data_IF_032475137306
#
_entry.id   IF_032475137306
#
_cell.length_a   1.000
_cell.length_b   1.000
_cell.length_c   1.000
_cell.angle_alpha   90.00
_cell.angle_beta   90.00
_cell.angle_gamma   90.00
#
_symmetry.space_group_name_H-M   'P 1'
#
loop_
_entity.id
_entity.type
_entity.pdbx_description
1 polymer ?
#
# COMPACT_ATOMS: atom_id res chain seq x y z
N UNK A 1 42.62 15.27 -4.03
CA UNK A 1 41.36 14.66 -3.38
C UNK A 1 40.93 13.61 -4.30
N UNK A 2 40.66 12.32 -3.30
CA UNK A 2 40.67 11.27 -4.21
C UNK A 2 38.57 11.76 -4.43
N UNK A 3 37.97 11.29 -5.16
CA UNK A 3 36.78 11.62 -5.72
C UNK A 3 36.29 10.85 -4.01
N UNK A 4 34.97 11.16 -3.41
CA UNK A 4 34.14 10.66 -2.43
C UNK A 4 33.35 9.36 -3.24
N UNK A 5 33.70 8.39 -2.80
CA UNK A 5 32.74 7.66 -3.25
C UNK A 5 31.63 7.75 -2.90
N UNK A 6 30.27 8.23 -3.64
CA UNK A 6 28.69 8.27 -3.38
C UNK A 6 28.38 6.48 -3.29
N UNK A 7 28.09 6.58 -2.14
CA UNK A 7 27.93 4.70 -1.99
C UNK A 7 26.23 5.24 -2.36
N UNK A 8 25.94 4.96 -3.49
CA UNK A 8 24.54 4.92 -3.52
C UNK A 8 23.80 3.75 -3.01
N UNK A 9 22.31 4.04 -2.29
CA UNK A 9 21.40 3.11 -1.95
C UNK A 9 20.85 2.09 -2.76
N UNK A 10 21.01 0.53 -2.86
CA UNK A 10 20.29 -0.19 -3.29
C UNK A 10 19.40 -0.87 -2.99
N UNK A 11 18.41 -0.63 -4.20
CA UNK A 11 16.76 -0.54 -3.51
C UNK A 11 16.32 -1.91 -3.96
N UNK A 12 15.46 -2.47 -3.73
CA UNK A 12 14.79 -3.85 -4.16
C UNK A 12 13.44 -3.87 -3.64
N UNK A 13 12.52 -3.86 -5.19
CA UNK A 13 11.24 -3.66 -4.85
C UNK A 13 10.45 -4.82 -5.32
N UNK A 14 10.04 -5.78 -4.57
CA UNK A 14 9.07 -6.61 -4.44
C UNK A 14 7.58 -6.45 -5.11
N UNK A 15 6.39 -6.75 -5.71
CA UNK A 15 5.11 -6.42 -6.39
C UNK A 15 5.45 -4.92 -7.22
N UNK A 16 6.24 -4.59 -7.92
CA UNK A 16 6.33 -3.94 -8.84
C UNK A 16 5.34 -3.23 -10.19
N UNK A 17 4.34 -4.40 -10.10
CA UNK A 17 3.28 -4.24 -11.06
C UNK A 17 2.73 -3.64 -10.19
N UNK A 18 1.95 -3.80 -9.20
CA UNK A 18 0.72 -3.74 -8.26
C UNK A 18 0.90 -2.09 -8.37
N UNK A 19 -0.33 -0.99 -7.74
CA UNK A 19 -0.56 -0.13 -7.99
C UNK A 19 0.66 0.72 -7.05
N UNK A 20 0.88 0.35 -6.25
CA UNK A 20 1.82 1.23 -5.44
C UNK A 20 3.37 0.74 -5.66
N UNK A 21 3.52 -0.07 -6.04
CA UNK A 21 4.63 -0.66 -6.75
C UNK A 21 5.12 -0.02 -7.66
N UNK A 22 4.07 0.24 -8.67
CA UNK A 22 4.51 1.27 -9.99
C UNK A 22 4.84 2.51 -9.28
N UNK A 23 4.55 3.10 -8.66
CA UNK A 23 4.64 4.42 -7.84
C UNK A 23 5.90 4.73 -7.45
N UNK A 24 6.37 3.73 -6.62
CA UNK A 24 7.30 3.83 -6.06
C UNK A 24 8.51 3.21 -7.17
N UNK A 25 8.57 2.57 -8.04
CA UNK A 25 9.21 2.05 -9.30
C UNK A 25 9.40 3.64 -10.08
N UNK A 26 8.47 4.57 -10.33
CA UNK A 26 8.65 5.78 -10.84
C UNK A 26 9.23 6.77 -10.55
N UNK A 27 9.49 6.38 -9.06
CA UNK A 27 9.64 7.59 -8.19
C UNK A 27 11.51 7.22 -8.29
N UNK A 28 11.40 6.01 -7.35
CA UNK A 28 12.82 6.30 -7.57
C UNK A 28 13.66 5.73 -8.77
N UNK A 29 13.02 5.38 -9.48
CA UNK A 29 13.93 5.58 -10.86
C UNK A 29 14.79 7.15 -11.17
N UNK A 30 13.90 8.24 -10.45
CA UNK A 30 14.60 9.26 -11.30
C UNK A 30 15.76 10.02 -10.29
N UNK A 31 15.96 9.17 -9.05
CA UNK A 31 17.31 9.61 -7.92
C UNK A 31 18.32 8.41 -8.22
N UNK A 32 19.39 8.85 -8.16
CA UNK A 32 20.91 8.62 -7.56
C UNK A 32 21.41 7.29 -6.83
N UNK A 33 19.76 6.29 -7.45
CA UNK A 33 19.94 5.07 -6.72
C UNK A 33 20.57 3.93 -7.55
N UNK A 34 20.93 2.81 -6.94
CA UNK A 34 20.36 1.20 -7.78
C UNK A 34 19.56 1.19 -7.77
N UNK A 35 18.34 0.55 -8.68
CA UNK A 35 16.90 -0.28 -8.80
C UNK A 35 16.45 -1.18 -8.96
N UNK A 36 16.41 -2.18 -8.58
CA UNK A 36 16.13 -3.28 -8.83
C UNK A 36 14.51 -3.45 -9.00
N UNK A 37 13.46 -4.26 -9.59
CA UNK A 37 11.79 -4.03 -9.51
C UNK A 37 11.75 -5.71 -9.85
N UNK A 38 10.64 -6.59 -9.17
CA UNK A 38 10.43 -7.56 -9.66
C UNK A 38 8.65 -7.84 -8.92
N UNK A 39 8.16 -8.56 -9.88
CA UNK A 39 6.56 -9.06 -9.68
C UNK A 39 7.15 -10.24 -10.47
N UNK A 40 5.83 -11.40 -9.75
CA UNK A 40 5.24 -12.55 -10.77
C UNK A 40 5.40 -12.53 -12.13
N UNK A 41 4.76 -11.37 -13.03
CA UNK A 41 4.72 -11.07 -14.23
C UNK A 41 5.88 -11.35 -14.89
N UNK A 42 5.71 -11.66 -16.13
CA UNK A 42 6.93 -11.95 -16.62
C UNK A 42 7.81 -10.54 -17.33
N UNK A 43 7.00 -9.88 -16.76
CA UNK A 43 7.30 -8.35 -18.09
C UNK A 43 7.19 -7.29 -16.96
N UNK A 44 7.63 -6.32 -16.63
CA UNK A 44 7.38 -5.24 -15.75
C UNK A 44 6.59 -4.25 -16.63
N UNK A 45 5.70 -3.50 -15.76
CA UNK A 45 4.42 -2.22 -16.44
C UNK A 45 5.46 -1.56 -16.40
N UNK A 46 6.15 -1.28 -16.18
CA UNK A 46 6.99 0.29 -15.67
C UNK A 46 8.12 0.11 -16.88
N UNK A 47 7.84 1.06 -18.41
CA UNK A 47 9.02 0.67 -18.89
C UNK A 47 10.75 1.15 -18.70
N UNK A 48 11.72 0.78 -19.13
CA UNK A 48 12.94 1.38 -18.73
C UNK A 48 13.54 1.43 -17.28
N UNK A 49 12.99 0.25 -16.12
CA UNK A 49 13.68 -0.02 -15.07
C UNK A 49 13.95 -1.68 -15.02
N UNK A 50 15.28 -1.73 -14.58
CA UNK A 50 16.05 -3.11 -14.61
C UNK A 50 14.55 -4.29 -13.40
N UNK A 51 14.62 -5.29 -14.17
CA UNK A 51 13.45 -5.71 -14.14
C UNK A 51 13.98 -7.10 -14.06
N UNK A 52 13.39 -7.91 -12.80
CA UNK A 52 13.43 -9.22 -13.21
C UNK A 52 12.26 -9.96 -12.13
N UNK A 53 11.66 -10.93 -12.75
CA UNK A 53 10.52 -11.98 -12.75
C UNK A 53 11.15 -12.63 -11.35
N UNK A 54 10.68 -12.32 -10.71
CA UNK A 54 10.13 -13.43 -9.18
C UNK A 54 8.57 -13.61 -8.36
N UNK A 55 8.20 -14.64 -8.42
CA UNK A 55 6.98 -15.03 -7.36
C UNK A 55 7.33 -15.22 -5.76
N UNK A 56 7.51 -14.25 -5.15
CA UNK A 56 7.74 -14.55 -3.80
C UNK A 56 7.40 -15.12 -2.81
N UNK A 57 6.33 -16.42 -3.53
CA UNK A 57 6.09 -17.87 -2.83
C UNK A 57 7.03 -19.05 -2.90
N UNK A 58 8.04 -18.54 -4.15
CA UNK A 58 9.18 -19.52 -4.21
C UNK A 58 10.78 -18.97 -3.58
N UNK A 59 10.72 -20.00 -2.59
CA UNK A 59 11.74 -19.38 -1.66
C UNK A 59 12.90 -19.55 -2.12
N UNK A 60 13.58 -19.79 -2.84
CA UNK A 60 15.12 -20.32 -3.82
C UNK A 60 14.95 -19.22 -4.23
N UNK A 61 14.10 -19.09 -5.52
CA UNK A 61 14.37 -18.09 -6.40
C UNK A 61 13.98 -16.14 -5.38
N UNK A 62 13.40 -16.13 -4.44
CA UNK A 62 13.29 -14.92 -4.04
C UNK A 62 14.40 -14.87 -3.01
N UNK A 63 15.07 -15.65 -2.22
CA UNK A 63 16.32 -15.41 -1.82
C UNK A 63 17.61 -15.40 -2.41
N UNK A 64 17.59 -15.95 -3.92
CA UNK A 64 18.31 -16.21 -4.68
C UNK A 64 18.28 -14.75 -5.37
N UNK A 65 17.69 -14.02 -5.72
CA UNK A 65 16.86 -12.59 -6.03
C UNK A 65 17.50 -11.18 -5.21
N UNK A 66 17.28 -11.91 -3.75
CA UNK A 66 18.14 -10.97 -2.92
C UNK A 66 19.76 -10.71 -2.44
N UNK A 67 20.29 -12.01 -2.57
CA UNK A 67 21.71 -12.68 -2.18
C UNK A 67 22.41 -11.58 -3.59
N UNK A 68 21.82 -12.12 -4.86
CA UNK A 68 22.47 -11.41 -6.30
C UNK A 68 22.66 -10.16 -6.29
N UNK A 69 21.46 -9.45 -5.71
CA UNK A 69 21.08 -7.93 -6.02
C UNK A 69 22.13 -7.44 -5.07
N UNK A 70 21.68 -7.86 -3.46
CA UNK A 70 22.66 -7.72 -2.15
C UNK A 70 21.86 -5.88 -2.12
N UNK A 71 20.80 -6.15 -2.41
CA UNK A 71 20.00 -4.39 -1.91
C UNK A 71 20.53 -3.95 -0.26
N UNK A 72 20.32 -2.71 -0.37
CA UNK A 72 20.39 -2.01 1.26
C UNK A 72 18.35 -2.08 2.02
N UNK A 73 17.91 -1.75 0.62
CA UNK A 73 16.76 -1.66 1.34
C UNK A 73 16.09 -2.64 0.17
N UNK A 74 15.09 -3.11 1.33
CA UNK A 74 13.92 -4.41 0.44
C UNK A 74 12.52 -3.41 0.58
N UNK A 75 11.78 -3.07 -0.30
CA UNK A 75 10.89 -2.94 -0.11
C UNK A 75 9.36 -3.81 -0.54
N UNK A 76 8.84 -4.28 0.32
CA UNK A 76 7.36 -5.73 -0.10
C UNK A 76 5.88 -4.72 -0.29
N UNK A 77 6.25 -4.45 -1.57
CA UNK A 77 5.04 -4.23 -1.87
C UNK A 77 4.27 -5.18 -2.80
N UNK A 78 4.63 -6.15 -2.70
CA UNK A 78 3.41 -7.22 -2.75
C UNK A 78 2.82 -8.11 -1.91
N UNK A 79 1.44 -8.45 -2.24
CA UNK A 79 0.46 -9.02 -1.11
C UNK A 79 -0.83 -9.37 -1.69
N UNK A 80 -0.87 -10.39 -1.18
CA UNK A 80 -2.52 -11.00 -1.32
C UNK A 80 -3.30 -9.98 -0.47
N UNK A 81 -4.48 -9.08 -1.52
CA UNK A 81 -4.82 -8.04 -1.11
C UNK A 81 -6.34 -7.84 -1.41
N UNK A 82 -7.18 -9.02 -2.26
CA UNK A 82 -8.25 -9.79 -1.90
C UNK A 82 -8.88 -9.92 -1.04
N UNK A 83 -9.69 -8.99 -0.24
CA UNK A 83 -9.85 -9.46 1.18
C UNK A 83 -11.51 -10.23 1.22
N UNK A 84 -11.94 -10.25 0.62
CA UNK A 84 -13.08 -11.31 0.29
C UNK A 84 -12.63 -12.90 -0.13
N UNK A 85 -11.59 -12.47 -0.92
CA UNK A 85 -10.60 -13.89 -1.70
C UNK A 85 -10.44 -14.63 -0.33
N UNK A 86 -9.53 -13.79 0.48
CA UNK A 86 -8.54 -14.42 1.55
C UNK A 86 -9.48 -14.95 2.39
N UNK A 87 -10.56 -14.77 2.92
CA UNK A 87 -11.48 -15.84 3.75
C UNK A 87 -11.62 -16.92 3.16
N UNK A 88 -11.89 -17.37 1.49
CA UNK A 88 -11.78 -18.69 0.96
C UNK A 88 -10.44 -19.30 0.11
N UNK A 89 -9.37 -18.36 -0.50
CA UNK A 89 -8.52 -18.91 -0.36
C UNK A 89 -7.12 -18.59 0.71
N UNK A 90 -7.35 -19.09 1.87
CA UNK A 90 -6.21 -19.19 2.94
C UNK A 90 -4.86 -19.27 2.70
N UNK A 91 -4.59 -20.43 2.46
CA UNK A 91 -3.36 -21.06 2.10
C UNK A 91 -2.40 -20.14 1.17
N UNK A 92 -2.89 -19.41 -0.20
CA UNK A 92 -2.70 -18.26 -0.59
C UNK A 92 -2.11 -17.18 -0.50
N UNK A 93 -3.67 -16.80 0.48
CA UNK A 93 -3.21 -15.46 0.82
C UNK A 93 -2.16 -15.71 2.48
N UNK A 94 -1.92 -16.83 3.10
CA UNK A 94 -1.16 -16.80 3.93
C UNK A 94 0.42 -17.27 2.95
N UNK A 95 0.30 -18.06 1.83
CA UNK A 95 2.27 -18.52 1.37
C UNK A 95 2.66 -16.70 0.91
N UNK A 96 1.85 -15.97 0.52
CA UNK A 96 2.09 -14.60 -0.46
C UNK A 96 2.32 -13.56 0.87
N UNK A 97 1.47 -13.25 1.73
CA UNK A 97 1.48 -12.40 2.83
C UNK A 97 2.22 -12.40 4.01
N UNK A 98 2.51 -13.96 4.34
CA UNK A 98 3.42 -14.30 5.48
C UNK A 98 4.44 -15.15 5.42
N UNK A 99 4.42 -16.21 4.59
CA UNK A 99 5.85 -17.05 4.10
C UNK A 99 6.49 -16.44 3.11
N UNK A 100 6.26 -16.08 2.17
CA UNK A 100 7.09 -15.13 1.41
C UNK A 100 7.97 -13.81 2.71
N UNK A 101 7.03 -13.20 3.53
CA UNK A 101 8.09 -12.17 4.30
C UNK A 101 8.99 -12.95 5.74
N UNK A 102 8.45 -14.14 5.67
CA UNK A 102 10.07 -15.00 6.13
C UNK A 102 10.79 -15.21 5.45
N UNK A 103 10.75 -15.54 4.16
CA UNK A 103 11.69 -15.83 3.17
C UNK A 103 12.57 -14.30 3.10
N UNK A 104 11.79 -13.59 3.00
CA UNK A 104 12.78 -12.23 3.04
C UNK A 104 13.29 -11.30 4.28
N UNK A 105 12.47 -12.07 5.32
CA UNK A 105 13.61 -11.79 6.85
C UNK A 105 14.66 -12.82 6.69
N UNK A 106 14.57 -13.79 6.73
CA UNK A 106 15.90 -14.33 6.87
C UNK A 106 16.86 -14.46 5.60
N UNK A 107 16.53 -13.87 4.60
CA UNK A 107 17.72 -13.46 3.79
C UNK A 107 18.44 -12.11 3.82
N UNK A 108 16.99 -10.92 4.11
CA UNK A 108 17.46 -9.64 4.77
C UNK A 108 18.71 -9.72 6.44
N UNK A 109 18.26 -10.62 6.92
CA UNK A 109 19.06 -10.73 7.95
C UNK A 109 21.19 -11.23 7.79
N UNK A 110 20.91 -11.82 6.52
CA UNK A 110 22.04 -12.31 6.27
C UNK A 110 22.89 -11.76 5.36
N UNK A 111 22.05 -10.06 4.87
CA UNK A 111 23.24 -9.39 4.09
C UNK A 111 22.67 -7.99 4.80
N UNK A 112 22.17 -7.60 6.05
CA UNK A 112 21.92 -6.73 7.01
C UNK A 112 21.31 -5.66 6.12
N UNK A 113 20.36 -6.14 5.13
CA UNK A 113 19.23 -5.24 4.82
C UNK A 113 18.17 -4.96 5.41
N UNK A 114 17.66 -3.71 5.56
CA UNK A 114 16.50 -3.08 5.96
C UNK A 114 15.30 -3.50 5.17
N UNK A 115 14.26 -3.92 5.74
CA UNK A 115 12.95 -4.03 5.16
C UNK A 115 11.83 -3.52 5.45
N UNK A 116 11.03 -2.91 4.52
CA UNK A 116 10.42 -1.60 4.56
C UNK A 116 8.80 -2.41 4.02
N UNK A 117 8.25 -2.69 4.65
CA UNK A 117 6.62 -3.58 4.71
C UNK A 117 5.54 -3.00 4.88
N UNK A 118 4.88 -2.94 3.83
CA UNK A 118 3.23 -2.48 3.88
C UNK A 118 2.08 -3.10 4.62
N UNK A 119 1.73 -3.00 5.75
CA UNK A 119 0.75 -3.57 6.45
C UNK A 119 -0.62 -2.50 6.53
N UNK A 120 -1.65 -2.88 7.24
CA UNK A 120 -3.08 -2.18 6.90
C UNK A 120 -3.56 -2.16 8.57
N UNK A 121 -4.68 -0.91 8.19
CA UNK A 121 -5.88 -0.82 9.16
C UNK A 121 -6.46 -2.02 9.61
N UNK A 122 -6.49 -3.22 8.59
CA UNK A 122 -7.61 -4.54 8.76
C UNK A 122 -7.04 -5.19 10.24
N UNK A 123 -5.65 -4.75 10.45
CA UNK A 123 -5.51 -5.26 11.98
C UNK A 123 -6.10 -5.10 13.04
N UNK A 124 -7.15 -4.44 12.85
CA UNK A 124 -7.87 -3.69 14.33
C UNK A 124 -9.19 -4.06 13.92
N UNK A 125 -9.79 -4.03 15.02
CA UNK A 125 -11.65 -4.85 14.91
C UNK A 125 -12.81 -3.16 14.64
N UNK A 126 -12.21 -1.63 14.78
CA UNK A 126 -12.90 -0.98 14.01
C UNK A 126 -13.93 -0.18 15.04
N UNK A 127 -13.70 -0.75 16.42
CA UNK A 127 -14.75 -0.19 17.44
C UNK A 127 -14.28 0.82 18.03
N UNK A 128 -12.62 1.13 18.19
CA UNK A 128 -12.10 2.38 19.03
C UNK A 128 -11.16 3.11 18.25
N UNK A 129 -11.46 3.06 16.72
CA UNK A 129 -10.77 4.02 15.78
C UNK A 129 -11.17 5.22 15.93
N UNK A 130 -10.03 6.14 15.44
CA UNK A 130 -8.82 6.06 14.85
C UNK A 130 -8.06 5.36 15.64
N UNK A 131 -6.75 4.68 14.98
CA UNK A 131 -5.98 3.84 16.01
C UNK A 131 -4.36 4.16 15.98
N UNK A 132 -4.05 4.63 17.05
CA UNK A 132 -2.63 4.97 16.87
C UNK A 132 -1.28 3.53 16.55
N UNK A 133 0.05 3.43 16.53
CA UNK A 133 0.56 2.75 16.55
C UNK A 133 0.75 1.56 17.59
N UNK A 134 0.60 1.90 18.73
CA UNK A 134 0.53 1.32 19.89
C UNK A 134 -0.81 0.52 20.35
N UNK A 135 -1.83 0.71 19.25
CA UNK A 135 -2.71 0.24 19.76
C UNK A 135 -3.04 -1.39 19.56
N UNK A 136 -3.84 -2.03 20.14
CA UNK A 136 -3.56 -3.26 20.27
C UNK A 136 -4.77 -3.82 19.18
N UNK A 137 -3.96 -4.81 18.05
CA UNK A 137 -4.46 -5.53 17.04
C UNK A 137 -5.39 -6.13 18.00
N UNK A 138 -6.65 -6.31 17.07
CA UNK A 138 -7.59 -7.52 16.74
C UNK A 138 -8.10 -7.59 15.51
N UNK A 139 -7.78 -7.94 14.61
CA UNK A 139 -8.20 -8.52 12.97
C UNK A 139 -9.36 -9.58 13.06
N UNK A 140 -10.70 -8.67 12.63
CA UNK A 140 -11.73 -9.25 12.27
C UNK A 140 -11.69 -10.46 11.12
N UNK A 141 -11.62 -10.81 10.00
CA UNK A 141 -11.17 -10.98 8.59
C UNK A 141 -9.39 -11.69 8.65
N UNK A 142 -9.61 -12.85 8.21
CA UNK A 142 -7.99 -13.62 7.45
C UNK A 142 -7.42 -12.55 6.91
N UNK A 143 -7.56 -11.51 5.71
CA UNK A 143 -6.60 -10.75 5.46
C UNK A 143 -6.16 -10.09 6.80
N UNK A 144 -6.45 -9.73 7.25
CA UNK A 144 -6.07 -8.93 8.53
C UNK A 144 -5.41 -9.88 9.08
N UNK A 145 -5.65 -11.31 9.33
CA UNK A 145 -4.70 -11.81 10.19
C UNK A 145 -3.49 -12.62 10.06
N UNK A 146 -3.19 -12.06 8.68
CA UNK A 146 -2.18 -12.16 7.69
C UNK A 146 -1.51 -11.14 7.53
N UNK A 147 -1.74 -10.27 7.41
CA UNK A 147 -0.96 -8.93 7.64
C UNK A 147 -0.24 -8.51 9.23
N UNK A 148 -1.06 -9.40 10.00
CA UNK A 148 -1.11 -8.98 11.25
C UNK A 148 0.38 -9.96 11.14
N UNK A 149 0.33 -11.30 11.31
CA UNK A 149 1.36 -12.25 11.12
C UNK A 149 2.39 -11.99 10.47
N UNK A 150 2.26 -11.28 9.13
CA UNK A 150 3.55 -10.64 8.47
C UNK A 150 4.25 -9.52 9.48
N UNK A 151 3.59 -8.96 10.23
CA UNK A 151 3.78 -7.71 10.85
C UNK A 151 4.99 -8.35 12.35
N UNK A 152 4.33 -9.31 12.74
CA UNK A 152 5.11 -10.40 13.97
C UNK A 152 6.35 -11.39 13.63
N UNK A 153 6.00 -11.70 12.04
CA UNK A 153 7.41 -12.58 11.37
C UNK A 153 8.56 -11.62 11.34
N UNK A 154 8.06 -10.14 10.91
CA UNK A 154 9.98 -9.43 11.04
C UNK A 154 10.12 -8.77 12.65
N UNK A 155 9.43 -9.02 13.41
CA UNK A 155 9.57 -8.99 14.79
C UNK A 155 10.28 -9.82 15.52
N UNK A 156 9.71 -10.96 15.07
CA UNK A 156 10.65 -12.52 15.44
C UNK A 156 11.63 -12.70 14.86
N UNK A 157 12.16 -12.29 13.59
CA UNK A 157 13.54 -12.55 12.98
C UNK A 157 14.02 -11.55 13.31
N UNK A 158 14.05 -10.49 13.95
CA UNK A 158 14.96 -9.36 14.38
C UNK A 158 16.20 -8.81 13.60
N UNK A 159 15.22 -8.36 12.25
CA UNK A 159 16.06 -7.55 11.15
C UNK A 159 15.13 -6.54 11.31
N UNK A 160 16.30 -5.47 10.37
CA UNK A 160 16.17 -4.14 10.83
C UNK A 160 14.83 -4.22 9.74
N UNK A 161 13.99 -3.38 10.08
CA UNK A 161 12.22 -3.45 9.48
C UNK A 161 11.60 -2.22 9.50
N UNK A 162 10.76 -1.39 8.98
CA UNK A 162 9.65 -0.26 8.98
C UNK A 162 8.59 -1.14 8.54
N UNK A 163 7.57 -1.05 9.30
CA UNK A 163 6.13 -2.13 9.07
C UNK A 163 5.54 -0.26 8.94
N UNK A 164 4.74 -0.16 7.76
CA UNK A 164 3.93 0.92 7.64
C UNK A 164 2.51 0.24 7.42
N UNK A 165 1.25 0.89 8.38
CA UNK A 165 0.46 0.67 8.19
C UNK A 165 -0.69 1.76 7.63
N UNK A 166 -1.42 1.29 6.68
CA UNK A 166 -1.99 2.00 5.59
C UNK A 166 -3.42 1.90 5.55
N UNK A 167 -4.31 2.70 4.79
CA UNK A 167 -5.43 1.89 4.76
C UNK A 167 -5.89 1.92 3.30
N UNK A 168 -7.47 2.39 2.73
CA UNK A 168 -7.59 2.66 1.34
C UNK A 168 -7.00 2.96 0.19
N UNK A 169 -5.80 2.43 -0.28
CA UNK A 169 -5.28 3.41 -1.30
C UNK A 169 -5.80 4.15 -2.25
N UNK A 170 -5.75 5.42 -2.97
CA UNK A 170 -5.98 5.57 -4.37
C UNK A 170 -4.77 6.74 -4.81
N UNK A 171 -4.42 6.31 -6.06
CA UNK A 171 -4.09 7.49 -6.82
C UNK A 171 -3.55 7.20 -8.15
N UNK A 172 -2.35 7.51 -9.32
CA UNK A 172 -2.72 7.29 -10.42
C UNK A 172 -1.71 6.09 -10.51
N UNK A 173 -2.07 5.22 -11.01
CA UNK A 173 -1.75 3.96 -11.44
C UNK A 173 -2.06 3.60 -12.71
N UNK A 174 -0.95 3.42 -13.81
CA UNK A 174 -1.71 3.03 -15.14
C UNK A 174 -1.92 2.04 -15.44
N UNK A 175 -1.79 0.98 -14.98
CA UNK A 175 -1.87 -0.52 -14.92
C UNK A 175 -2.35 -1.27 -14.04
N UNK A 176 -3.19 -2.65 -13.77
CA UNK A 176 -3.82 -2.95 -12.74
C UNK A 176 -5.52 -2.62 -12.64
N UNK A 177 -6.01 -3.35 -11.44
CA UNK A 177 -7.25 -2.88 -11.28
C UNK A 177 -7.68 -1.26 -10.51
N UNK A 178 -8.66 -1.11 -11.35
CA UNK A 178 -8.81 0.09 -10.90
C UNK A 178 -8.65 0.65 -9.48
N UNK A 179 -8.50 1.72 -8.77
CA UNK A 179 -8.59 1.67 -7.35
C UNK A 179 -10.21 2.65 -6.92
N UNK A 180 -10.43 2.64 -5.83
CA UNK A 180 -11.44 3.14 -5.69
C UNK A 180 -12.46 4.80 -6.69
N UNK A 181 -11.23 5.38 -5.90
CA UNK A 181 -11.72 6.81 -7.18
C UNK A 181 -11.88 6.66 -8.90
N UNK A 182 -10.92 5.77 -9.52
CA UNK A 182 -10.97 5.47 -11.03
C UNK A 182 -12.14 4.59 -11.13
N UNK A 183 -12.50 3.39 -10.51
CA UNK A 183 -14.08 2.83 -10.31
C UNK A 183 -14.99 3.74 -10.26
N UNK A 184 -15.06 4.91 -9.28
CA UNK A 184 -16.38 5.43 -8.63
C UNK A 184 -16.59 6.44 -10.55
N UNK A 185 -15.49 7.45 -10.53
CA UNK A 185 -15.37 7.99 -11.46
C UNK A 185 -15.67 7.11 -13.24
N UNK A 186 -15.31 6.02 -13.28
CA UNK A 186 -15.57 5.03 -14.60
C UNK A 186 -17.15 4.66 -14.32
N UNK A 187 -17.69 3.97 -13.27
CA UNK A 187 -18.99 3.58 -12.92
C UNK A 187 -20.30 5.09 -13.44
N UNK A 188 -20.48 5.69 -12.37
CA UNK A 188 -20.58 7.52 -12.37
C UNK A 188 -21.02 8.08 -13.99
N UNK A 189 -19.82 8.09 -14.97
CA UNK A 189 -19.66 8.14 -16.32
C UNK A 189 -20.58 7.39 -17.06
N UNK A 190 -20.70 6.36 -17.14
CA UNK A 190 -21.29 4.78 -17.23
C UNK A 190 -22.78 4.78 -17.31
N UNK A 191 -23.28 6.07 -16.23
CA UNK A 191 -24.78 5.95 -15.57
C UNK A 191 -25.42 4.50 -14.96
N UNK A 192 -24.03 4.42 -14.12
CA UNK A 192 -24.02 2.79 -13.84
C UNK A 192 -24.44 3.21 -12.31
N UNK A 193 -25.16 2.46 -11.69
CA UNK A 193 -25.61 2.61 -9.96
C UNK A 193 -25.11 1.72 -9.44
N UNK A 194 -24.24 2.69 -8.25
CA UNK A 194 -23.08 2.26 -7.44
C UNK A 194 -23.75 1.93 -5.77
N UNK A 195 -23.90 0.95 -5.10
CA UNK A 195 -24.03 0.55 -3.78
C UNK A 195 -22.90 1.22 -2.82
N UNK A 196 -22.79 2.14 -2.19
CA UNK A 196 -21.46 2.69 -1.19
C UNK A 196 -22.46 2.64 0.06
N UNK A 197 -21.21 2.21 1.04
CA UNK A 197 -21.08 2.03 2.44
C UNK A 197 -21.39 3.34 3.15
N UNK A 198 -22.19 3.74 4.45
CA UNK A 198 -22.23 4.38 4.90
C UNK A 198 -21.74 4.98 6.43
N UNK A 199 -21.39 3.43 6.67
CA UNK A 199 -21.11 3.14 8.20
C UNK A 199 -18.96 2.76 8.17
N UNK A 200 -18.52 2.50 6.75
CA UNK A 200 -16.92 2.57 6.89
C UNK A 200 -16.17 3.06 6.94
N UNK A 201 -15.53 4.26 8.07
CA UNK A 201 -15.15 5.30 7.98
C UNK A 201 -13.24 4.93 8.41
N UNK A 202 -12.65 5.66 7.56
CA UNK A 202 -11.24 5.76 7.41
C UNK A 202 -10.75 7.10 7.19
N UNK A 203 -9.44 7.02 6.93
CA UNK A 203 -8.73 8.08 6.11
C UNK A 203 -7.94 7.87 4.90
N UNK A 204 -8.95 7.80 3.79
CA UNK A 204 -8.25 7.05 2.63
C UNK A 204 -6.46 8.09 2.34
N UNK A 205 -5.92 6.83 1.34
CA UNK A 205 -4.27 7.48 1.37
C UNK A 205 -4.02 7.31 0.02
N UNK A 206 -3.37 8.86 -0.12
CA UNK A 206 -2.95 8.79 -1.65
C UNK A 206 -1.31 7.98 -1.98
N UNK A 207 -1.75 7.80 -3.05
CA UNK A 207 -0.22 6.67 -3.67
C UNK A 207 0.92 7.59 -3.18
N UNK A 208 0.95 8.67 -3.79
CA UNK A 208 2.17 9.43 -3.82
C UNK A 208 2.81 10.22 -2.22
N UNK A 209 1.63 10.24 -1.21
CA UNK A 209 2.11 10.68 -0.02
C UNK A 209 2.67 9.30 1.06
N UNK A 210 2.17 8.04 0.51
CA UNK A 210 2.83 6.44 0.96
C UNK A 210 4.20 6.74 -0.14
N UNK A 211 4.48 7.40 -1.02
CA UNK A 211 5.65 7.16 -1.73
C UNK A 211 7.02 8.09 -0.61
N UNK A 212 6.24 9.36 -0.79
CA UNK A 212 7.02 10.27 0.24
C UNK A 212 7.33 10.03 1.62
N UNK A 213 6.48 9.19 1.86
CA UNK A 213 6.69 8.62 3.44
C UNK A 213 8.30 7.31 3.57
N UNK A 214 7.71 6.63 2.21
CA UNK A 214 9.06 5.63 2.05
C UNK A 214 10.46 6.06 2.09
N UNK A 215 10.37 7.29 1.22
CA UNK A 215 11.32 8.04 1.10
C UNK A 215 12.14 8.76 2.26
N UNK A 216 11.33 9.20 2.97
CA UNK A 216 11.59 9.74 4.01
C UNK A 216 12.22 8.91 5.15
N UNK A 217 11.69 7.58 4.98
CA UNK A 217 11.90 6.11 6.12
C UNK A 217 13.55 5.91 5.68
N UNK A 218 13.97 5.97 4.44
CA UNK A 218 14.94 5.70 3.54
C UNK A 218 16.06 6.50 4.20
N UNK A 219 15.44 7.61 3.63
CA UNK A 219 16.47 9.29 4.05
C UNK A 219 17.29 9.16 5.37
N UNK A 220 16.07 8.64 6.45
CA UNK A 220 16.47 9.36 7.85
C UNK A 220 16.91 7.75 8.77
N UNK A 221 16.71 6.48 7.52
CA UNK A 221 16.87 5.54 8.31
C UNK A 221 16.22 4.81 9.70
N UNK A 222 15.02 4.97 9.55
CA UNK A 222 14.03 4.56 10.47
C UNK A 222 13.31 3.62 10.31
N UNK A 223 12.85 3.21 11.73
CA UNK A 223 12.65 1.45 11.95
C UNK A 223 11.41 1.56 12.65
N UNK A 224 10.87 0.73 12.89
CA UNK A 224 9.52 0.11 13.59
C UNK A 224 8.47 0.67 13.26
N UNK A 225 7.16 1.02 13.80
CA UNK A 225 6.06 0.97 12.87
C UNK A 225 5.22 2.61 12.42
N UNK A 226 4.96 2.82 11.66
CA UNK A 226 4.51 4.08 11.16
C UNK A 226 2.83 4.30 10.72
N UNK A 227 1.81 4.71 10.83
CA UNK A 227 0.64 4.97 10.69
C UNK A 227 1.28 5.88 9.09
N UNK A 228 0.37 5.65 7.97
CA UNK A 228 0.16 6.64 7.30
C UNK A 228 -0.67 6.38 6.98
N UNK A 229 -1.86 7.24 6.46
CA UNK A 229 -3.40 8.05 6.08
C UNK A 229 -2.99 9.22 5.40
N UNK A 230 -4.40 9.36 5.19
CA UNK A 230 -4.66 10.76 4.63
C UNK A 230 -4.96 11.60 5.61
N UNK A 231 -5.81 12.94 5.57
CA UNK A 231 -6.09 14.32 6.76
C UNK A 231 -7.33 13.69 7.01
N UNK A 232 -8.40 13.51 6.53
CA UNK A 232 -9.73 13.73 6.18
C UNK A 232 -10.29 12.11 6.95
N UNK A 233 -10.62 11.72 7.96
CA UNK A 233 -11.61 10.64 8.63
C UNK A 233 -13.30 10.90 7.88
N UNK A 234 -13.08 9.94 6.86
CA UNK A 234 -14.90 9.92 6.38
C UNK A 234 -15.43 8.64 6.12
N UNK A 235 -16.42 8.76 5.83
CA UNK A 235 -17.07 6.98 5.40
C UNK A 235 -16.69 6.85 3.53
N UNK A 236 -16.83 5.54 3.50
CA UNK A 236 -16.79 5.31 1.90
C UNK A 236 -17.39 6.47 1.03
N UNK A 237 -19.16 7.09 1.46
CA UNK A 237 -20.47 7.66 1.39
C UNK A 237 -19.56 9.03 1.07
N UNK A 238 -18.97 9.54 2.10
CA UNK A 238 -18.79 11.15 1.93
C UNK A 238 -17.54 11.05 0.92
N UNK A 239 -16.66 9.97 0.79
CA UNK A 239 -15.43 9.95 0.13
C UNK A 239 -16.24 10.16 -1.53
N UNK A 240 -17.31 9.34 -1.71
CA UNK A 240 -17.48 9.37 -3.06
C UNK A 240 -18.44 10.47 -3.80
N UNK A 241 -18.90 11.22 -2.24
CA UNK A 241 -19.81 12.41 -2.69
C UNK A 241 -18.40 13.26 -3.18
N UNK A 242 -17.77 13.54 -2.40
CA UNK A 242 -16.35 14.23 -2.44
C UNK A 242 -15.88 14.40 -4.51
N UNK A 243 -15.58 12.85 -4.60
CA UNK A 243 -15.31 12.47 -6.20
C UNK A 243 -16.40 13.06 -7.11
N UNK A 244 -17.47 12.87 -6.90
CA UNK A 244 -18.49 13.14 -7.84
C UNK A 244 -18.93 14.65 -7.93
N UNK A 245 -18.45 15.00 -6.71
CA UNK A 245 -18.58 16.65 -6.35
C UNK A 245 -17.75 17.52 -7.94
N UNK A 246 -16.28 16.77 -7.28
CA UNK A 246 -14.78 17.28 -7.80
C UNK A 246 -15.35 16.92 -9.47
N UNK A 247 -15.28 15.78 -9.68
CA UNK A 247 -15.47 15.70 -11.44
C UNK A 247 -16.75 16.17 -11.99
N UNK A 248 -17.79 16.56 -11.24
CA UNK A 248 -19.12 17.17 -12.16
C UNK A 248 -20.17 15.86 -12.58
N UNK A 249 -20.18 14.68 -11.35
CA UNK A 249 -20.90 13.47 -12.02
C UNK A 249 -22.19 13.76 -10.92
N UNK A 250 -23.30 12.78 -11.78
CA UNK A 250 -24.45 13.02 -11.32
C UNK A 250 -24.55 11.92 -10.38
N UNK A 251 -24.97 12.35 -8.68
CA UNK A 251 -24.95 11.89 -7.72
C UNK A 251 -26.09 10.98 -7.78
N UNK A 252 -27.23 10.95 -8.33
CA UNK A 252 -28.17 9.99 -8.18
C UNK A 252 -28.21 8.59 -8.72
N UNK A 253 -26.70 8.06 -9.37
CA UNK A 253 -26.53 6.87 -9.19
C UNK A 253 -25.94 6.10 -7.97
N UNK A 254 -25.46 7.07 -6.65
CA UNK A 254 -24.98 6.68 -5.76
C UNK A 254 -26.05 6.17 -4.60
N UNK A 255 -26.10 4.95 -4.53
CA UNK A 255 -27.26 4.69 -3.30
C UNK A 255 -26.52 4.09 -2.26
N UNK A 256 -26.49 4.73 -1.09
CA UNK A 256 -26.17 4.64 0.42
C UNK A 256 -26.42 3.51 0.78
N UNK A 257 -26.16 2.54 1.62
CA UNK A 257 -26.14 1.24 2.24
C UNK A 257 -25.01 1.16 2.93
N UNK A 258 -25.80 0.15 4.39
CA UNK A 258 -24.91 0.21 5.36
C UNK A 258 -24.26 -1.26 5.16
N UNK A 259 -23.04 -1.19 6.01
CA UNK A 259 -22.08 -2.68 5.29
C UNK A 259 -23.09 -3.75 5.67
N UNK A 260 -24.05 -4.47 6.49
CA UNK A 260 -24.57 -5.57 6.74
C UNK A 260 -25.47 -5.32 5.80
N UNK A 261 -26.14 -4.21 4.66
CA UNK A 261 -26.92 -4.54 3.38
C UNK A 261 -26.04 -5.37 2.59
N UNK A 262 -24.59 -4.47 2.44
CA UNK A 262 -23.82 -5.00 1.37
C UNK A 262 -23.40 -6.49 1.38
N UNK A 263 -23.54 -7.30 2.79
CA UNK A 263 -22.77 -8.48 2.59
C UNK A 263 -21.77 -8.93 2.07
N UNK A 264 -20.36 -8.51 2.46
CA UNK A 264 -19.64 -8.73 2.23
C UNK A 264 -19.34 -9.94 3.00
N UNK A 265 -18.54 -11.15 2.11
CA UNK A 265 -17.58 -12.34 2.57
C UNK A 265 -16.85 -12.17 4.21
N UNK A 266 -16.18 -11.11 3.80
CA UNK A 266 -15.73 -10.67 5.10
C UNK A 266 -15.64 -9.72 5.44
N UNK A 267 -15.41 -9.37 7.06
CA UNK A 267 -15.91 -8.79 8.08
C UNK A 267 -15.24 -7.78 7.97
N UNK A 268 -15.50 -6.55 8.04
CA UNK A 268 -14.58 -4.94 7.79
C UNK A 268 -14.66 -4.16 8.93
N UNK A 269 -13.30 -3.26 9.87
CA UNK A 269 -13.64 -2.92 10.42
C UNK A 269 -14.88 -1.59 10.01
N UNK A 270 -15.61 -0.86 10.94
CA UNK A 270 -16.22 0.07 10.58
C UNK A 270 -15.50 1.19 10.95
N UNK A 271 -14.57 1.56 12.15
CA UNK A 271 -13.88 2.71 12.37
C UNK A 271 -12.57 2.32 12.63
N UNK A 272 -11.85 2.35 11.11
CA UNK A 272 -10.12 2.13 11.19
C UNK A 272 -9.53 2.79 10.88
N UNK A 273 -9.72 4.35 10.85
CA UNK A 273 -8.70 5.31 10.49
C UNK A 273 -7.50 5.23 11.69
N UNK A 274 -6.58 5.88 10.59
CA UNK A 274 -5.09 5.85 11.71
C UNK A 274 -4.57 7.12 11.67
N UNK A 275 -3.82 7.42 12.77
CA UNK A 275 -3.42 8.17 13.39
C UNK A 275 -2.12 8.72 12.78
N UNK A 276 -1.53 9.89 12.31
CA UNK A 276 -0.56 9.61 11.38
C UNK A 276 0.46 10.66 12.55
N UNK A 277 0.35 11.37 13.71
CA UNK A 277 1.13 12.06 14.39
C UNK A 277 2.53 11.68 14.74
N UNK A 278 2.75 10.59 14.47
CA UNK A 278 4.28 10.11 14.83
C UNK A 278 4.58 10.35 13.30
N UNK A 279 4.13 10.03 12.36
CA UNK A 279 4.59 10.26 10.87
C UNK A 279 5.09 11.60 10.82
N UNK A 280 4.34 12.51 11.04
CA UNK A 280 4.54 13.65 10.78
C UNK A 280 5.28 14.23 11.58
N UNK A 281 5.43 13.75 12.76
CA UNK A 281 6.62 14.30 13.48
C UNK A 281 8.19 13.87 13.45
N UNK A 282 7.79 12.91 13.31
CA UNK A 282 9.34 12.01 13.15
C UNK A 282 10.14 11.81 11.45
N UNK A 283 9.14 12.02 10.36
CA UNK A 283 9.53 12.10 8.97
C UNK A 283 8.77 13.41 8.40
N UNK A 284 8.63 13.76 9.20
CA UNK A 284 8.29 15.57 8.44
C UNK A 284 6.72 15.11 7.19
N UNK A 285 5.94 13.84 7.35
CA UNK A 285 4.85 13.68 6.57
C UNK A 285 3.72 14.29 6.60
N UNK A 286 3.49 14.96 5.33
CA UNK A 286 2.33 15.52 4.80
C UNK A 286 1.49 15.56 3.79
N UNK A 287 0.21 14.78 4.51
CA UNK A 287 -0.76 13.91 3.49
C UNK A 287 -1.48 15.19 2.85
N UNK A 288 -1.86 15.19 1.17
CA UNK A 288 -2.34 15.51 0.60
C UNK A 288 -3.72 15.80 1.41
N UNK A 289 -4.74 16.63 1.16
CA UNK A 289 -5.85 17.08 0.97
C UNK A 289 -6.65 15.97 0.02
N UNK A 290 -7.79 15.19 -0.03
CA UNK A 290 -8.72 14.58 -0.78
C UNK A 290 -8.33 15.54 -2.42
N UNK A 291 -9.12 16.96 -2.09
CA UNK A 291 -9.07 17.87 -3.48
C UNK A 291 -7.58 18.10 -4.20
N UNK A 292 -6.64 18.61 -3.35
CA UNK A 292 -4.95 18.15 -4.17
C UNK A 292 -4.95 16.74 -4.79
N UNK A 293 -5.37 15.69 -4.36
CA UNK A 293 -4.58 14.33 -4.41
C UNK A 293 -5.56 14.33 -5.72
N UNK A 294 -7.42 14.72 -5.76
CA UNK A 294 -8.17 14.60 -7.24
C UNK A 294 -7.57 15.36 -7.90
N UNK A 295 -7.00 16.68 -8.06
CA UNK A 295 -6.12 17.73 -8.86
C UNK A 295 -5.46 16.56 -9.45
N UNK A 296 -3.92 16.40 -8.77
CA UNK A 296 -2.93 15.57 -9.52
C UNK A 296 -3.52 14.20 -10.06
N UNK A 297 -4.32 13.08 -9.63
CA UNK A 297 -4.73 12.50 -10.63
C UNK A 297 -6.12 12.84 -11.93
N UNK A 298 -6.41 13.83 -11.72
CA UNK A 298 -7.22 14.65 -12.82
C UNK A 298 -6.07 15.00 -14.22
N UNK A 299 -5.23 15.79 -13.56
CA UNK A 299 -3.94 15.59 -14.47
C UNK A 299 -3.14 14.46 -15.42
N UNK A 300 -3.16 13.70 -14.20
CA UNK A 300 -2.29 12.31 -14.74
C UNK A 300 -2.93 10.76 -15.31
N UNK A 301 -3.87 10.96 -15.07
CA UNK A 301 -4.97 9.76 -15.22
C UNK A 301 -6.44 9.76 -15.98
N UNK A 302 -7.25 11.05 -15.98
CA UNK A 302 -8.55 11.56 -16.32
C UNK A 302 -8.14 12.80 -17.71
N UNK A 303 -6.40 12.84 -17.87
CA UNK A 303 -6.24 14.34 -18.85
C UNK A 303 -7.37 13.65 -20.16
N UNK A 304 -7.32 12.42 -20.54
CA UNK A 304 -7.66 12.71 -21.78
C UNK A 304 -9.11 12.22 -22.02
N UNK A 305 -10.23 12.25 -20.97
CA UNK A 305 -11.12 11.82 -20.18
C UNK A 305 -12.29 13.60 -19.97
N UNK A 306 -11.57 14.74 -20.43
CA UNK A 306 -11.57 16.17 -20.29
C UNK A 306 -11.61 16.75 -21.58
#
# INVERSE_FOLDING_TARGET
MLPELVVKNRILIFGSNGMLGQRLGAYFSKNSLELLTSSAEEKSFIENLDYRQCDITDRSKLKNLIYDFCPDYIINAAAFTNVDLAETERETAWKVNVKAVEYMAEAARIIDAHIIHFSTDYIFDGKNGPYLESAMPNPLGYYGRTKLASENVLKLYSVKHTIIRTNVLYGPAKYGRPDFVKWVVESLRSNQQIKIVTDQINNPTYLDDLVQAVDRIIESKREGIYNIGGQEFLSRYEFTQIIADYFSLDKSFIIPITTEELKQPARRPLKSGLITIKAQSELGYRPHTIQEALTEMKREVFSDIL
#
